data_IF_138214048442
#
_entry.id   IF_138214048442
#
_cell.length_a   1.000
_cell.length_b   1.000
_cell.length_c   1.000
_cell.angle_alpha   90.00
_cell.angle_beta   90.00
_cell.angle_gamma   90.00
#
_symmetry.space_group_name_H-M   'P 1'
#
loop_
_entity.id
_entity.type
_entity.pdbx_description
1 polymer ?
#
# COMPACT_ATOMS: atom_id res chain seq x y z
N UNK A 1 16.40 9.60 25.70
CA UNK A 1 15.45 8.71 25.23
C UNK A 1 15.96 7.44 24.30
N UNK A 2 15.78 6.25 24.82
CA UNK A 2 16.39 5.26 24.15
C UNK A 2 15.77 5.32 22.64
N UNK A 3 16.53 5.37 21.65
CA UNK A 3 16.15 5.05 20.25
C UNK A 3 15.33 3.88 20.19
N UNK A 4 13.91 3.72 20.51
CA UNK A 4 12.56 2.66 19.95
C UNK A 4 13.19 2.47 18.21
N UNK A 5 13.36 1.20 18.09
CA UNK A 5 13.74 0.60 16.61
C UNK A 5 12.70 0.70 15.78
N UNK A 6 12.32 1.77 14.45
CA UNK A 6 11.14 1.58 14.17
C UNK A 6 10.28 0.21 13.39
N UNK A 7 9.48 -0.18 14.15
CA UNK A 7 8.18 -1.48 13.85
C UNK A 7 8.79 -2.04 12.31
N UNK A 8 8.67 -2.34 11.80
CA UNK A 8 8.91 -3.53 10.38
C UNK A 8 7.67 -4.45 10.15
N UNK A 9 6.85 -4.52 11.07
CA UNK A 9 5.33 -4.39 10.98
C UNK A 9 4.29 -4.18 11.66
N UNK A 10 3.14 -3.69 11.57
CA UNK A 10 1.99 -2.96 12.37
C UNK A 10 0.77 -4.19 11.85
N UNK A 11 0.16 -4.57 13.22
CA UNK A 11 -1.09 -4.93 13.18
C UNK A 11 -1.72 -4.84 14.08
N UNK A 12 -2.79 -3.99 13.75
CA UNK A 12 -3.89 -3.56 14.84
C UNK A 12 -5.59 -4.57 14.74
N UNK A 13 -5.17 -4.78 15.57
CA UNK A 13 -6.74 -6.01 15.83
C UNK A 13 -7.00 -5.40 17.43
N UNK A 14 -8.36 -6.29 17.38
CA UNK A 14 -8.81 -6.32 18.57
C UNK A 14 -8.31 -7.35 19.57
N UNK A 15 -7.86 -7.25 20.37
CA UNK A 15 -7.15 -8.64 21.18
C UNK A 15 -8.10 -9.93 21.56
N UNK A 16 -7.55 -11.28 21.37
CA UNK A 16 -8.39 -12.21 21.63
C UNK A 16 -8.89 -12.49 22.92
N UNK A 17 -9.84 -11.95 23.41
CA UNK A 17 -11.08 -12.43 24.85
C UNK A 17 -11.98 -13.71 24.96
N UNK A 18 -11.19 -14.55 26.24
CA UNK A 18 -12.25 -15.53 25.93
C UNK A 18 -14.07 -15.57 26.58
N UNK A 19 -14.57 -16.08 25.67
CA UNK A 19 -16.20 -15.92 25.89
C UNK A 19 -16.76 -15.06 24.84
N UNK A 20 -15.81 -14.26 24.18
CA UNK A 20 -16.09 -13.39 22.81
C UNK A 20 -17.00 -14.35 21.77
N UNK A 21 -18.26 -13.75 21.40
CA UNK A 21 -18.79 -14.62 20.47
C UNK A 21 -17.46 -14.19 19.01
N UNK A 22 -17.46 -15.69 17.96
CA UNK A 22 -16.94 -14.72 16.76
C UNK A 22 -17.84 -14.23 16.33
N UNK A 23 -17.12 -13.39 15.28
CA UNK A 23 -17.77 -12.32 14.19
C UNK A 23 -18.06 -13.14 13.80
N UNK A 24 -18.88 -12.90 12.64
CA UNK A 24 -19.71 -13.64 11.39
C UNK A 24 -18.74 -13.17 10.24
N UNK A 25 -18.14 -11.96 10.37
CA UNK A 25 -17.01 -12.00 9.07
C UNK A 25 -15.76 -10.65 9.44
N UNK A 26 -14.86 -10.46 9.37
CA UNK A 26 -13.78 -9.80 9.69
C UNK A 26 -12.93 -9.55 8.03
N UNK A 27 -12.97 -8.04 8.34
CA UNK A 27 -12.49 -7.41 6.98
C UNK A 27 -10.97 -6.78 7.59
N UNK A 28 -9.82 -7.68 6.58
CA UNK A 28 -8.16 -7.55 6.67
C UNK A 28 -8.06 -6.51 5.80
N UNK A 29 -7.73 -5.04 6.17
CA UNK A 29 -7.36 -3.95 5.38
C UNK A 29 -5.49 -4.16 5.79
N UNK A 30 -4.96 -4.74 4.44
CA UNK A 30 -3.54 -5.42 4.35
C UNK A 30 -3.21 -3.88 3.00
N UNK A 31 -2.42 -3.18 4.07
CA UNK A 31 -1.35 -1.93 3.49
C UNK A 31 -0.10 -2.39 3.03
N UNK A 32 0.00 -1.81 2.15
CA UNK A 32 1.13 -2.08 1.48
C UNK A 32 1.81 -0.31 0.84
N UNK A 33 3.09 -0.48 1.67
CA UNK A 33 4.02 0.85 1.60
C UNK A 33 4.30 1.08 0.18
N UNK A 34 4.62 2.49 0.11
CA UNK A 34 5.70 3.16 -0.94
C UNK A 34 7.17 2.78 -0.64
N UNK A 35 7.86 2.92 -1.70
CA UNK A 35 9.13 3.49 -1.84
C UNK A 35 9.96 4.66 -1.17
N UNK A 36 10.96 4.42 -0.03
CA UNK A 36 11.45 3.62 1.02
C UNK A 36 10.11 3.24 1.79
N UNK A 37 10.01 1.64 1.39
CA UNK A 37 9.14 0.79 1.60
C UNK A 37 9.24 0.82 3.52
N UNK A 38 9.15 1.35 4.03
CA UNK A 38 9.55 1.39 5.45
C UNK A 38 7.19 1.49 6.24
N UNK A 39 7.43 0.24 6.70
CA UNK A 39 5.81 0.99 7.63
C UNK A 39 5.31 1.68 9.11
N UNK A 40 7.20 2.22 9.32
CA UNK A 40 6.86 3.05 10.24
C UNK A 40 6.27 4.49 9.67
N UNK A 41 6.49 4.85 8.80
CA UNK A 41 6.12 6.29 7.93
C UNK A 41 4.22 6.07 8.04
N UNK A 42 3.70 5.45 8.30
CA UNK A 42 2.84 5.21 7.93
C UNK A 42 1.94 4.86 9.46
N UNK A 43 2.54 4.59 10.66
CA UNK A 43 2.12 4.49 12.37
C UNK A 43 0.91 4.99 12.46
N UNK A 44 1.46 6.20 11.94
CA UNK A 44 -0.03 7.59 12.09
C UNK A 44 -1.20 7.17 11.42
N UNK A 45 -0.80 7.15 10.37
CA UNK A 45 -2.14 6.63 9.43
C UNK A 45 -2.65 5.18 9.54
N UNK A 46 -1.84 4.43 9.78
CA UNK A 46 -2.78 3.04 10.14
C UNK A 46 -3.47 2.93 11.42
N UNK A 47 -3.19 3.64 12.45
CA UNK A 47 -3.49 3.29 13.86
C UNK A 47 -4.78 4.73 14.09
N UNK A 48 -5.50 5.77 13.07
CA UNK A 48 -6.06 6.46 13.06
C UNK A 48 -7.08 5.89 12.25
N UNK A 49 -6.20 5.01 11.34
CA UNK A 49 -7.64 4.60 9.89
C UNK A 49 -8.16 3.15 11.05
N UNK A 50 -7.44 2.68 11.91
CA UNK A 50 -7.99 1.27 12.94
C UNK A 50 -9.33 2.40 13.47
N UNK A 51 -8.54 2.93 14.08
CA UNK A 51 -9.98 3.88 15.48
C UNK A 51 -10.84 4.45 14.85
N UNK A 52 -11.14 4.67 13.41
CA UNK A 52 -12.42 5.29 12.74
C UNK A 52 -12.71 3.88 12.34
N UNK A 53 -12.15 2.78 12.18
CA UNK A 53 -13.23 1.80 11.72
C UNK A 53 -13.57 0.99 13.10
N UNK A 54 -13.17 0.86 13.88
CA UNK A 54 -13.12 -0.03 14.68
C UNK A 54 -14.06 1.04 16.29
N UNK A 55 -14.35 2.04 16.14
CA UNK A 55 -15.02 2.99 16.84
C UNK A 55 -16.57 2.33 16.81
N UNK A 56 -17.34 2.30 15.52
CA UNK A 56 -18.65 1.92 15.24
C UNK A 56 -18.94 0.94 15.49
N UNK A 57 -17.76 -0.94 15.30
CA UNK A 57 -17.99 -2.17 15.30
C UNK A 57 -18.63 -2.20 17.22
N UNK A 58 -18.34 -1.79 17.82
CA UNK A 58 -18.58 -1.56 19.50
C UNK A 58 -20.24 -2.18 19.31
N UNK A 59 -20.88 -1.50 18.55
CA UNK A 59 -22.81 -1.44 18.60
C UNK A 59 -23.25 -2.53 17.53
N UNK A 60 -22.35 -2.96 16.85
CA UNK A 60 -22.67 -4.30 15.47
C UNK A 60 -21.88 -5.54 15.60
N UNK A 61 -22.17 -5.95 16.19
CA UNK A 61 -21.25 -7.57 16.58
C UNK A 61 -21.13 -8.82 15.73
N UNK A 62 -21.66 -8.00 14.14
CA UNK A 62 -20.94 -8.94 13.43
C UNK A 62 -20.00 -9.10 12.45
N UNK A 63 -19.19 -7.54 12.08
CA UNK A 63 -18.17 -7.55 12.03
C UNK A 63 -16.91 -6.87 12.55
N UNK A 64 -15.77 -7.45 12.06
CA UNK A 64 -14.53 -6.86 13.01
C UNK A 64 -13.85 -6.40 11.74
N UNK A 65 -12.52 -5.13 12.12
CA UNK A 65 -11.73 -4.99 11.16
C UNK A 65 -10.01 -5.47 11.99
N UNK A 66 -9.28 -6.06 10.99
CA UNK A 66 -7.99 -5.47 11.48
C UNK A 66 -7.10 -4.83 10.35
N UNK A 67 -6.11 -3.92 10.77
CA UNK A 67 -5.37 -3.37 10.01
C UNK A 67 -4.14 -3.86 10.51
N UNK A 68 -3.37 -4.27 9.09
CA UNK A 68 -1.96 -5.02 9.18
C UNK A 68 -1.19 -4.00 8.01
N UNK A 69 0.01 -3.78 7.79
CA UNK A 69 1.28 -3.34 7.20
C UNK A 69 2.14 -4.02 7.67
N UNK A 70 3.34 -4.09 6.62
CA UNK A 70 4.61 -4.63 6.75
C UNK A 70 5.30 -3.14 5.78
N UNK A 71 6.92 -3.45 6.26
CA UNK A 71 7.63 -2.68 4.93
C UNK A 71 8.32 -4.24 4.15
N UNK A 72 8.28 -3.44 2.92
CA UNK A 72 8.80 -4.10 2.19
C UNK A 72 10.12 -4.73 2.56
N UNK A 73 10.36 -6.07 1.83
CA UNK A 73 11.56 -6.68 2.45
C UNK A 73 12.84 -6.03 1.81
N UNK A 74 13.39 -6.37 2.44
CA UNK A 74 14.61 -5.99 2.25
C UNK A 74 14.88 -4.41 3.05
N UNK A 75 14.26 -4.05 3.77
CA UNK A 75 13.66 -2.84 4.35
C UNK A 75 14.05 -3.14 6.11
N UNK A 76 14.35 -4.23 6.41
CA UNK A 76 14.35 -4.57 8.02
C UNK A 76 15.43 -4.00 8.29
N UNK A 77 15.62 -3.41 9.86
CA UNK A 77 16.79 -2.06 10.21
C UNK A 77 17.72 -2.82 11.07
N UNK A 78 17.62 -4.21 11.39
CA UNK A 78 18.62 -5.29 12.22
C UNK A 78 18.72 -6.61 11.65
N UNK A 79 20.01 -6.82 12.20
CA UNK A 79 20.28 -8.05 11.61
C UNK A 79 19.20 -9.60 12.54
N UNK A 80 18.80 -9.13 13.71
CA UNK A 80 17.78 -10.29 13.96
C UNK A 80 17.10 -10.25 13.34
N UNK A 81 15.94 -9.28 12.41
CA UNK A 81 15.09 -9.25 11.72
C UNK A 81 15.63 -10.00 10.15
N UNK A 82 16.95 -9.59 9.76
CA UNK A 82 16.97 -10.05 8.30
C UNK A 82 17.03 -11.43 8.59
N UNK A 83 18.07 -12.20 9.98
CA UNK A 83 17.72 -13.42 10.06
C UNK A 83 16.40 -14.65 10.03
N UNK A 84 15.53 -13.36 10.76
CA UNK A 84 14.01 -14.22 10.61
C UNK A 84 13.45 -14.51 9.10
N UNK A 85 13.91 -13.30 8.41
CA UNK A 85 13.23 -13.53 6.57
C UNK A 85 12.84 -15.08 6.32
N UNK A 86 11.33 -14.96 6.30
CA UNK A 86 10.60 -16.19 5.39
C UNK A 86 11.94 -16.30 3.68
N UNK A 87 11.97 -15.62 3.04
CA UNK A 87 12.47 -16.20 2.50
C UNK A 87 14.14 -15.88 2.16
N UNK A 88 14.76 -17.07 1.63
CA UNK A 88 16.46 -17.47 2.09
C UNK A 88 17.06 -16.86 1.13
N UNK A 89 16.69 -15.66 0.36
CA UNK A 89 17.52 -14.72 -0.71
C UNK A 89 18.50 -13.83 -0.09
N UNK A 90 19.42 -13.24 -0.03
CA UNK A 90 19.69 -11.84 0.57
C UNK A 90 18.89 -10.96 -0.27
N UNK A 91 18.32 -9.58 0.44
CA UNK A 91 18.51 -8.34 -0.37
C UNK A 91 19.77 -8.36 -1.40
N UNK A 92 19.61 -7.60 -2.53
CA UNK A 92 18.12 -6.74 -2.68
C UNK A 92 16.74 -6.85 -3.45
N UNK A 93 15.97 -7.10 -3.31
CA UNK A 93 14.70 -7.38 -3.99
C UNK A 93 14.29 -6.89 -5.00
N UNK A 94 13.86 -7.34 -5.95
CA UNK A 94 13.03 -6.60 -7.13
C UNK A 94 11.70 -6.51 -6.57
N UNK A 95 11.17 -5.69 -7.65
CA UNK A 95 9.41 -5.72 -7.88
C UNK A 95 8.81 -6.83 -7.67
N UNK A 96 9.36 -7.81 -8.35
CA UNK A 96 8.51 -8.87 -8.56
C UNK A 96 8.59 -9.70 -7.30
N UNK A 97 9.83 -9.66 -6.24
CA UNK A 97 10.14 -10.37 -5.16
C UNK A 97 9.49 -9.90 -4.25
N UNK A 98 9.48 -8.33 -4.32
CA UNK A 98 7.75 -7.50 -3.37
C UNK A 98 6.54 -8.00 -3.84
N UNK A 99 6.22 -8.51 -4.97
CA UNK A 99 4.87 -8.49 -5.12
C UNK A 99 4.28 -10.30 -4.52
N UNK A 100 5.61 -11.15 -5.07
CA UNK A 100 5.68 -12.46 -4.42
C UNK A 100 5.36 -12.32 -2.59
N UNK A 101 6.68 -11.88 -2.10
CA UNK A 101 6.26 -12.02 -0.70
C UNK A 101 5.35 -11.35 0.55
N UNK A 102 4.36 -9.93 -0.51
CA UNK A 102 3.90 -9.27 -0.10
C UNK A 102 2.31 -10.71 -0.17
N UNK A 103 1.95 -10.85 -1.59
CA UNK A 103 1.25 -12.04 -1.44
C UNK A 103 1.06 -13.39 -0.60
N UNK A 104 2.44 -13.61 -0.34
CA UNK A 104 2.65 -15.01 -0.24
C UNK A 104 2.54 -14.68 1.84
N UNK A 105 2.56 -13.41 2.20
CA UNK A 105 2.27 -12.70 3.61
C UNK A 105 0.76 -12.58 3.66
N UNK A 106 0.31 -12.13 2.92
CA UNK A 106 -1.00 -11.79 3.06
C UNK A 106 -1.52 -13.65 3.32
N UNK A 107 -1.66 -14.17 2.46
CA UNK A 107 -1.85 -15.81 2.44
C UNK A 107 -2.05 -15.85 3.50
N UNK A 108 -0.60 -16.40 4.41
CA UNK A 108 -0.26 -16.53 6.08
C UNK A 108 -1.04 -15.62 6.74
N UNK A 109 -1.62 -14.28 6.52
CA UNK A 109 -2.33 -13.71 7.26
C UNK A 109 -3.81 -14.26 7.56
N UNK A 110 -4.30 -14.15 6.03
CA UNK A 110 -5.72 -14.97 5.79
C UNK A 110 -5.71 -16.35 6.86
N UNK A 111 -5.21 -17.17 6.68
CA UNK A 111 -5.03 -18.13 7.45
C UNK A 111 -5.24 -18.36 8.78
N UNK A 112 -3.90 -17.27 9.62
CA UNK A 112 -3.78 -16.67 10.69
C UNK A 112 -5.17 -16.41 11.08
N UNK A 113 -6.02 -15.66 10.39
CA UNK A 113 -7.66 -14.76 11.09
C UNK A 113 -8.47 -15.98 11.05
N UNK A 114 -8.12 -16.99 10.27
CA UNK A 114 -8.84 -18.11 10.06
C UNK A 114 -9.29 -18.67 11.20
N UNK A 115 -7.66 -19.25 11.65
CA UNK A 115 -7.59 -20.17 12.93
C UNK A 115 -8.02 -19.20 13.75
N UNK A 116 -7.44 -17.92 14.27
CA UNK A 116 -8.37 -17.53 15.50
C UNK A 116 -9.92 -17.29 15.33
N UNK A 117 -10.57 -18.02 14.43
CA UNK A 117 -12.26 -18.10 14.50
C UNK A 117 -12.94 -17.56 13.80
N UNK A 118 -12.59 -16.52 12.74
CA UNK A 118 -12.96 -15.78 12.07
C UNK A 118 -13.62 -16.70 10.62
N UNK A 119 -15.01 -17.04 10.42
CA UNK A 119 -15.60 -17.56 9.41
C UNK A 119 -15.15 -17.56 8.37
N UNK A 120 -15.89 -15.68 8.03
CA UNK A 120 -15.62 -15.05 6.66
C UNK A 120 -14.60 -14.13 6.53
N UNK A 121 -13.32 -14.30 6.07
CA UNK A 121 -12.34 -13.60 6.13
C UNK A 121 -12.42 -12.90 4.59
N UNK A 122 -12.26 -11.06 4.35
CA UNK A 122 -12.75 -9.97 3.42
C UNK A 122 -11.20 -9.54 3.39
N UNK A 123 -10.81 -9.15 2.24
CA UNK A 123 -9.38 -8.52 1.95
C UNK A 123 -9.89 -7.36 1.27
N UNK A 124 -9.23 -6.36 2.14
CA UNK A 124 -9.31 -4.99 0.98
C UNK A 124 -7.59 -4.17 1.06
N UNK A 125 -6.78 -4.24 0.06
CA UNK A 125 -5.73 -3.92 -0.02
C UNK A 125 -5.62 -2.53 -0.33
N UNK A 126 -5.04 -2.00 0.62
CA UNK A 126 -4.59 -0.08 0.46
C UNK A 126 -3.24 -0.17 0.16
N UNK A 127 -2.76 0.48 -0.93
CA UNK A 127 -1.64 0.53 -1.47
C UNK A 127 -1.08 2.20 -1.93
N UNK A 128 0.28 2.29 -1.20
CA UNK A 128 0.82 3.95 -1.09
C UNK A 128 1.89 3.96 -2.41
N UNK A 129 1.49 4.61 -3.82
CA UNK A 129 2.59 4.89 -4.61
C UNK A 129 2.90 3.61 -5.41
N UNK A 130 4.32 3.15 -5.21
CA UNK A 130 4.48 1.36 -5.84
C UNK A 130 3.28 0.03 -5.25
N UNK A 131 3.04 0.92 -4.09
CA UNK A 131 2.43 0.20 -2.91
C UNK A 131 0.94 -0.51 -3.83
N UNK A 132 0.38 0.55 -4.51
CA UNK A 132 -0.81 0.44 -5.57
C UNK A 132 -0.53 -0.81 -6.65
N UNK A 133 0.31 -0.08 -7.30
CA UNK A 133 1.05 -1.04 -8.77
C UNK A 133 1.01 -2.81 -7.78
N UNK A 134 2.10 -2.71 -6.44
CA UNK A 134 1.69 -4.01 -6.15
C UNK A 134 0.52 -4.55 -5.81
N UNK A 135 -0.70 -3.90 -5.07
CA UNK A 135 -1.53 -4.02 -4.85
C UNK A 135 -2.67 -5.06 -5.97
N UNK A 136 -2.57 -4.01 -6.91
CA UNK A 136 -3.29 -4.27 -7.97
C UNK A 136 -2.47 -5.84 -8.98
N UNK A 137 -1.22 -6.04 -8.57
CA UNK A 137 -0.57 -6.99 -9.16
C UNK A 137 -0.68 -8.34 -8.47
N UNK A 138 -0.76 -8.48 -7.10
CA UNK A 138 -1.67 -9.44 -6.26
C UNK A 138 -2.72 -9.54 -6.53
N UNK A 139 -3.89 -8.97 -6.86
CA UNK A 139 -5.52 -9.32 -7.16
C UNK A 139 -5.35 -10.20 -8.58
N UNK A 140 -4.38 -9.32 -9.42
CA UNK A 140 -4.01 -10.19 -10.95
C UNK A 140 -3.67 -11.55 -10.39
N UNK A 141 -2.82 -11.79 -9.92
CA UNK A 141 -2.18 -13.16 -9.30
C UNK A 141 -3.28 -14.19 -8.54
N UNK A 142 -4.10 -13.73 -7.70
CA UNK A 142 -4.87 -14.12 -6.96
C UNK A 142 -5.96 -14.69 -7.82
N UNK A 143 -7.10 -14.18 -8.90
CA UNK A 143 -7.78 -14.13 -9.55
C UNK A 143 -7.08 -15.28 -10.54
N UNK A 144 -6.25 -14.95 -11.11
CA UNK A 144 -5.60 -15.74 -12.21
C UNK A 144 -5.59 -17.86 -11.71
N UNK A 145 -5.15 -17.57 -10.30
CA UNK A 145 -5.06 -18.76 -9.72
C UNK A 145 -6.33 -19.36 -9.34
N UNK A 146 -7.69 -18.62 -8.74
CA UNK A 146 -8.86 -18.70 -8.65
C UNK A 146 -9.19 -19.07 -10.09
N UNK A 147 -9.09 -18.74 -11.39
CA UNK A 147 -9.45 -19.23 -12.36
C UNK A 147 -9.20 -20.25 -12.99
N UNK A 148 -7.61 -20.84 -12.11
CA UNK A 148 -6.95 -21.94 -12.74
C UNK A 148 -7.95 -23.21 -11.67
N UNK A 149 -8.51 -23.37 -10.82
CA UNK A 149 -9.19 -23.81 -9.96
C UNK A 149 -8.29 -24.54 -8.96
N UNK A 150 -7.03 -23.59 -8.69
CA UNK A 150 -6.52 -23.89 -7.44
C UNK A 150 -7.40 -23.27 -6.37
N UNK A 151 -7.16 -24.08 -5.25
CA UNK A 151 -7.10 -22.90 -4.01
C UNK A 151 -7.57 -22.31 -3.57
N UNK A 152 -8.22 -20.82 -4.00
CA UNK A 152 -8.64 -19.48 -3.74
C UNK A 152 -8.98 -19.41 -2.22
N UNK A 153 -8.55 -19.45 -1.32
CA UNK A 153 -8.85 -19.21 0.21
C UNK A 153 -9.47 -17.59 0.24
N UNK A 154 -8.08 -16.54 -0.59
CA UNK A 154 -7.97 -15.32 -0.40
C UNK A 154 -9.39 -14.39 -1.08
N UNK A 155 -10.33 -13.83 -0.71
CA UNK A 155 -11.24 -13.34 -1.36
C UNK A 155 -10.52 -11.87 -1.09
N UNK A 156 -10.57 -10.70 -2.03
CA UNK A 156 -10.07 -9.77 -2.24
C UNK A 156 -11.37 -8.84 -2.65
N UNK A 157 -11.80 -8.27 -1.28
CA UNK A 157 -13.56 -7.21 -1.68
C UNK A 157 -12.92 -5.56 -2.68
N UNK A 158 -11.98 -5.61 -2.69
CA UNK A 158 -11.50 -3.62 -2.65
C UNK A 158 -10.06 -3.60 -2.73
N UNK A 159 -9.35 -2.43 -3.39
CA UNK A 159 -8.47 -1.98 -3.09
C UNK A 159 -8.68 -0.83 -3.38
N UNK A 160 -7.51 0.03 -2.53
CA UNK A 160 -7.31 1.77 -2.38
C UNK A 160 -6.04 2.05 -2.85
N UNK A 161 -5.96 2.86 -3.98
CA UNK A 161 -4.54 3.05 -4.78
C UNK A 161 -4.80 4.52 -4.09
N UNK A 162 -3.31 5.13 -3.21
CA UNK A 162 -3.09 6.49 -2.70
C UNK A 162 -1.90 6.77 -3.44
N UNK A 163 -2.26 7.71 -3.79
CA UNK A 163 -0.83 8.60 -4.54
C UNK A 163 -0.16 7.42 -5.32
N UNK A 164 -1.10 6.81 -6.28
CA UNK A 164 -0.54 5.38 -7.25
C UNK A 164 0.48 5.72 -8.28
N UNK A 165 1.49 5.07 -8.53
CA UNK A 165 2.72 5.11 -9.48
C UNK A 165 2.29 3.84 -10.45
N UNK A 166 1.35 3.81 -11.14
CA UNK A 166 0.45 2.35 -11.75
C UNK A 166 1.19 2.72 -13.55
N UNK A 167 1.34 3.40 -13.53
CA UNK A 167 1.89 3.78 -15.00
C UNK A 167 2.77 4.88 -15.12
N UNK A 168 3.71 4.78 -16.21
CA UNK A 168 5.06 5.84 -16.84
C UNK A 168 5.75 6.74 -15.84
N UNK A 169 6.35 6.02 -14.52
CA UNK A 169 6.75 6.69 -13.37
C UNK A 169 8.48 7.43 -13.73
N UNK A 170 8.62 6.60 -15.09
CA UNK A 170 9.91 7.21 -15.35
C UNK A 170 9.62 8.77 -16.23
N UNK A 171 8.41 9.10 -16.56
CA UNK A 171 8.06 10.49 -17.51
C UNK A 171 7.71 11.49 -15.81
N UNK A 172 7.35 11.24 -14.94
CA UNK A 172 7.38 11.72 -13.58
C UNK A 172 8.73 12.80 -13.91
N UNK A 173 8.63 13.88 -12.61
CA UNK A 173 9.55 14.98 -13.02
C UNK A 173 11.29 14.54 -11.84
N UNK A 174 10.45 13.45 -11.13
CA UNK A 174 11.47 12.87 -10.11
C UNK A 174 11.62 11.67 -10.73
N UNK A 175 11.11 10.95 -11.91
CA UNK A 175 11.46 10.17 -12.84
C UNK A 175 12.39 10.47 -13.67
N UNK A 176 12.83 11.44 -14.46
CA UNK A 176 13.56 11.92 -15.17
C UNK A 176 14.38 12.41 -14.60
N UNK A 177 14.72 13.25 -13.24
CA UNK A 177 15.52 13.60 -13.01
C UNK A 177 16.81 12.46 -12.05
N UNK A 178 15.87 11.56 -11.47
CA UNK A 178 16.55 9.77 -10.94
C UNK A 178 17.43 8.75 -12.24
N UNK A 179 16.50 9.08 -13.42
CA UNK A 179 16.63 8.14 -14.30
C UNK A 179 17.96 7.92 -14.90
N UNK A 180 18.78 9.24 -14.69
CA UNK A 180 20.38 8.98 -15.22
C UNK A 180 20.88 8.10 -14.25
N UNK A 181 20.83 8.48 -13.13
CA UNK A 181 21.70 7.44 -12.26
C UNK A 181 21.19 6.41 -11.69
N UNK A 182 19.99 5.68 -11.72
CA UNK A 182 19.19 4.86 -11.70
C UNK A 182 19.55 3.51 -12.47
N UNK A 183 19.68 4.08 -13.77
CA UNK A 183 20.30 3.42 -14.94
C UNK A 183 21.98 2.76 -14.86
N UNK A 184 22.66 3.05 -13.98
CA UNK A 184 23.65 2.59 -13.69
C UNK A 184 24.43 1.56 -12.78
N UNK A 185 23.74 0.55 -12.63
CA UNK A 185 23.39 -0.57 -11.79
C UNK A 185 24.72 -0.43 -10.70
N UNK A 186 25.80 -0.18 -10.71
CA UNK A 186 26.75 -0.08 -9.49
C UNK A 186 26.23 1.44 -8.77
N UNK A 187 25.83 2.34 -9.28
CA UNK A 187 24.92 3.50 -8.63
C UNK A 187 23.94 3.44 -6.63
N UNK A 188 23.72 2.69 -7.37
CA UNK A 188 22.73 1.90 -5.91
C UNK A 188 23.48 1.54 -4.70
N UNK A 189 24.95 0.54 -4.99
CA UNK A 189 26.20 0.56 -4.56
C UNK A 189 26.90 1.49 -4.20
N UNK A 190 27.35 2.14 -4.75
CA UNK A 190 27.82 3.11 -4.66
C UNK A 190 27.70 4.14 -3.32
N UNK A 191 26.43 4.36 -3.63
CA UNK A 191 25.47 5.22 -2.86
C UNK A 191 25.15 4.79 -1.52
N UNK A 192 25.34 3.50 -1.38
CA UNK A 192 25.21 2.99 -0.05
C UNK A 192 26.32 2.98 0.52
N UNK A 193 27.25 2.29 0.00
CA UNK A 193 28.83 2.26 0.59
C UNK A 193 29.22 3.47 0.89
N UNK A 194 28.79 4.60 0.47
CA UNK A 194 29.76 6.24 0.28
C UNK A 194 28.47 6.62 1.65
N UNK A 195 27.10 6.50 1.69
CA UNK A 195 26.28 6.81 3.01
C UNK A 195 26.98 6.01 3.90
N UNK A 196 27.01 4.82 4.12
CA UNK A 196 27.53 4.18 5.11
C UNK A 196 28.97 4.65 5.76
N UNK A 197 29.88 5.06 4.86
CA UNK A 197 31.07 5.70 5.30
C UNK A 197 30.96 6.30 5.98
N UNK A 198 30.27 7.55 5.33
CA UNK A 198 29.37 9.16 6.04
C UNK A 198 28.98 9.07 7.19
N UNK A 199 28.22 7.94 7.69
CA UNK A 199 27.24 8.32 8.82
C UNK A 199 27.88 6.82 10.12
N UNK A 200 29.05 6.37 9.69
CA UNK A 200 29.56 5.05 10.03
C UNK A 200 30.22 5.54 11.54
N UNK A 201 30.04 7.04 11.89
CA UNK A 201 30.94 7.19 13.00
C UNK A 201 29.50 7.98 13.64
N UNK A 202 28.64 8.76 13.11
CA UNK A 202 27.33 9.37 13.86
C UNK A 202 26.21 8.57 14.84
N UNK A 203 25.92 8.97 15.92
CA UNK A 203 24.49 8.12 16.25
C UNK A 203 23.66 8.74 15.75
N UNK A 204 22.29 7.80 16.18
CA UNK A 204 21.22 7.71 15.32
C UNK A 204 20.30 8.82 15.09
N UNK A 205 20.57 9.42 16.49
CA UNK A 205 19.95 10.59 16.94
C UNK A 205 20.36 11.71 16.57
N UNK A 206 21.74 11.86 16.47
CA UNK A 206 22.46 13.16 15.32
C UNK A 206 22.02 13.03 14.24
N UNK A 207 22.13 11.82 13.32
CA UNK A 207 21.77 11.85 11.86
C UNK A 207 19.70 12.42 11.37
N UNK A 208 18.99 12.06 12.48
CA UNK A 208 17.73 12.40 12.97
C UNK A 208 17.32 13.58 13.23
N UNK A 209 18.94 14.49 14.27
CA UNK A 209 18.42 15.69 14.12
C UNK A 209 18.98 16.41 13.01
N UNK A 210 19.42 15.86 12.00
CA UNK A 210 20.17 16.52 11.04
C UNK A 210 19.06 16.93 9.93
N UNK A 211 18.50 15.09 10.10
CA UNK A 211 17.27 15.04 9.03
C UNK A 211 15.97 15.63 9.28
N UNK A 212 15.78 15.78 10.51
CA UNK A 212 14.24 16.71 11.34
C UNK A 212 14.77 18.68 10.66
N UNK A 213 16.16 18.76 10.93
CA UNK A 213 16.21 19.98 10.32
C UNK A 213 16.24 20.32 8.46
N UNK A 214 16.47 19.26 8.31
CA UNK A 214 17.32 20.48 6.68
C UNK A 214 15.53 20.07 5.90
N UNK A 215 15.48 18.50 6.10
CA UNK A 215 13.93 17.69 5.65
C UNK A 215 12.60 18.56 5.94
N UNK A 216 13.24 19.21 7.39
CA UNK A 216 11.85 19.82 7.90
C UNK A 216 10.75 18.25 8.47
N UNK A 217 11.25 17.49 8.66
CA UNK A 217 10.58 15.84 8.88
C UNK A 217 10.10 16.14 10.24
N UNK A 218 9.14 15.89 10.85
CA UNK A 218 8.72 15.52 12.27
C UNK A 218 9.36 14.72 13.23
N UNK A 219 9.74 14.98 14.34
CA UNK A 219 10.65 13.59 14.85
C UNK A 219 10.73 12.49 14.78
N UNK A 220 9.30 11.53 14.68
CA UNK A 220 9.02 10.28 14.31
C UNK A 220 9.64 10.09 12.32
N UNK A 221 9.07 10.86 11.85
CA UNK A 221 9.70 10.11 10.53
C UNK A 221 11.05 10.48 10.27
N UNK A 222 11.82 11.58 10.86
CA UNK A 222 13.41 11.67 10.85
C UNK A 222 14.09 10.94 11.71
N UNK A 223 13.56 10.10 12.48
CA UNK A 223 14.14 8.88 13.13
C UNK A 223 13.69 7.49 12.52
N UNK A 224 12.74 7.68 12.04
CA UNK A 224 12.64 6.26 10.97
C UNK A 224 13.81 6.85 9.76
N UNK A 225 13.74 7.66 9.13
CA UNK A 225 14.79 7.77 8.12
C UNK A 225 16.26 8.12 8.99
N UNK A 226 16.56 7.87 9.62
CA UNK A 226 17.75 7.92 10.26
C UNK A 226 18.25 6.84 10.40
N UNK A 227 17.11 5.36 11.21
CA UNK A 227 17.39 4.42 11.32
C UNK A 227 17.66 3.29 9.73
N UNK A 228 16.49 4.20 8.93
CA UNK A 228 16.60 3.50 7.55
C UNK A 228 18.22 3.89 7.22
N UNK A 229 18.76 4.99 7.11
CA UNK A 229 20.43 5.00 6.58
C UNK A 229 21.35 4.41 7.50
N UNK A 230 21.12 4.44 8.51
CA UNK A 230 21.70 3.10 9.63
C UNK A 230 21.80 1.69 9.04
N UNK A 231 20.82 1.40 7.99
CA UNK A 231 20.46 0.02 8.32
C UNK A 231 21.38 -0.86 7.43
N UNK A 232 21.53 -1.95 7.16
CA UNK A 232 22.79 -2.75 6.33
C UNK A 232 22.25 -2.53 4.83
N UNK A 233 20.99 -2.70 4.18
CA UNK A 233 20.64 -2.67 3.24
C UNK A 233 19.74 -1.70 2.34
N UNK A 234 19.09 -0.51 3.52
CA UNK A 234 18.22 -0.03 3.26
C UNK A 234 17.96 0.84 2.10
N UNK A 235 19.91 1.50 2.18
CA UNK A 235 19.84 3.14 0.69
C UNK A 235 19.88 1.72 -0.42
N UNK A 236 20.60 0.19 -0.46
CA UNK A 236 21.12 -0.02 -1.63
C UNK A 236 19.72 -0.75 -1.87
N UNK A 237 19.04 -1.53 -1.12
CA UNK A 237 17.32 -1.72 -1.54
C UNK A 237 16.28 -0.53 -1.79
N UNK A 238 16.57 0.61 -1.62
CA UNK A 238 15.35 1.35 -2.20
C UNK A 238 15.56 1.66 -3.40
N UNK A 239 17.58 2.25 -3.60
CA UNK A 239 17.60 2.25 -4.99
C UNK A 239 17.38 1.48 -5.81
N UNK A 240 18.22 -0.11 -5.90
CA UNK A 240 17.70 -1.22 -6.22
C UNK A 240 16.19 -1.33 -6.72
N UNK A 241 15.31 -0.87 -6.00
CA UNK A 241 13.66 -0.87 -6.01
C UNK A 241 13.28 0.27 -6.84
N UNK A 242 13.45 1.53 -6.75
CA UNK A 242 13.37 2.76 -7.45
C UNK A 242 13.88 2.50 -8.97
N UNK A 243 14.97 1.77 -9.13
CA UNK A 243 15.31 1.25 -10.83
C UNK A 243 14.13 0.24 -11.46
N UNK A 244 14.43 -1.09 -10.34
CA UNK A 244 12.89 -2.08 -11.00
C UNK A 244 11.88 -0.79 -11.61
N UNK A 245 11.01 -0.28 -10.29
CA UNK A 245 9.88 0.37 -10.70
C UNK A 245 9.81 1.23 -11.90
N UNK A 246 11.15 2.08 -11.94
CA UNK A 246 11.01 2.33 -13.45
C UNK A 246 11.21 1.86 -14.60
N UNK A 247 11.75 0.88 -14.62
CA UNK A 247 11.89 -0.47 -15.88
C UNK A 247 10.63 -1.02 -15.91
N UNK A 248 9.75 -1.64 -14.92
CA UNK A 248 8.43 -2.16 -15.03
C UNK A 248 7.38 -1.58 -14.63
N UNK A 249 7.50 -0.33 -14.33
CA UNK A 249 6.29 0.42 -14.71
C UNK A 249 6.15 1.00 -15.44
N UNK A 250 6.29 0.80 -16.52
CA UNK A 250 5.51 1.66 -18.44
C UNK A 250 4.54 1.67 -18.65
N UNK A 251 3.55 0.91 -18.80
CA UNK A 251 2.58 0.27 -19.13
C UNK A 251 1.28 -0.18 -18.78
N UNK A 252 0.00 0.47 -18.88
CA UNK A 252 -1.02 -0.17 -18.58
C UNK A 252 -1.19 -1.77 -18.62
N UNK A 253 -0.81 -2.85 -18.06
CA UNK A 253 -0.61 -3.76 -18.91
C UNK A 253 -2.37 -5.21 -17.68
N UNK A 254 -3.14 -4.27 -17.46
CA UNK A 254 -3.93 -4.48 -16.80
C UNK A 254 -5.54 -4.67 -17.79
N UNK A 255 -6.07 -5.74 -18.26
CA UNK A 255 -7.69 -6.01 -18.47
C UNK A 255 -8.49 -5.40 -17.59
N UNK A 256 -9.75 -5.61 -18.24
CA UNK A 256 -11.01 -5.22 -17.30
C UNK A 256 -11.44 -6.52 -16.41
N UNK A 257 -10.65 -7.70 -16.28
CA UNK A 257 -11.23 -8.27 -15.15
C UNK A 257 -10.20 -7.65 -13.34
N UNK A 258 -9.48 -6.65 -13.67
CA UNK A 258 -8.98 -6.36 -12.55
C UNK A 258 -9.11 -4.71 -12.47
N UNK A 259 -9.44 -3.87 -13.54
CA UNK A 259 -9.92 -2.52 -13.50
C UNK A 259 -11.75 -2.61 -13.54
N UNK A 260 -12.11 -4.32 -13.55
CA UNK A 260 -13.69 -4.19 -13.84
C UNK A 260 -13.97 -4.04 -12.42
N UNK A 261 -14.36 -2.92 -11.76
CA UNK A 261 -14.61 -3.13 -9.93
C UNK A 261 -15.97 -3.30 -10.11
N UNK A 262 -17.14 -3.38 -10.76
CA UNK A 262 -18.34 -3.93 -10.20
C UNK A 262 -19.34 -3.96 -11.61
N UNK A 263 -18.74 -4.09 -12.25
CA UNK A 263 -19.83 -4.79 -13.89
C UNK A 263 -20.17 -6.44 -13.48
N UNK A 264 -21.93 -6.66 -13.93
CA UNK A 264 -22.62 -7.52 -13.88
C UNK A 264 -21.87 -7.99 -15.26
N UNK A 265 -21.42 -6.94 -15.97
CA UNK A 265 -21.13 -7.72 -17.75
C UNK A 265 -20.05 -6.77 -18.35
N UNK A 266 -18.76 -7.99 -18.78
CA UNK A 266 -19.04 -9.63 -18.90
C UNK A 266 -18.95 -10.06 -17.63
N UNK A 267 -19.68 -11.02 -17.36
CA UNK A 267 -19.68 -11.89 -15.95
C UNK A 267 -18.52 -11.98 -15.95
N UNK A 268 -17.54 -12.37 -14.52
CA UNK A 268 -16.31 -12.70 -14.12
C UNK A 268 -16.99 -14.40 -13.98
N UNK A 269 -15.43 -15.08 -14.76
CA UNK A 269 -15.57 -16.48 -14.71
C UNK A 269 -15.04 -16.99 -13.04
N UNK A 270 -14.39 -16.15 -12.74
CA UNK A 270 -13.70 -16.17 -11.52
C UNK A 270 -14.78 -16.49 -10.03
N UNK A 271 -15.00 -17.35 -8.91
CA UNK A 271 -15.88 -17.69 -8.20
C UNK A 271 -16.13 -16.58 -7.45
N UNK A 272 -15.55 -15.62 -7.53
CA UNK A 272 -15.71 -14.27 -6.72
C UNK A 272 -15.81 -13.31 -7.49
N UNK A 273 -16.74 -12.42 -6.80
CA UNK A 273 -16.92 -11.03 -7.63
C UNK A 273 -15.47 -9.96 -7.94
N UNK A 274 -15.49 -8.83 -8.52
CA UNK A 274 -14.45 -8.32 -8.89
C UNK A 274 -14.19 -7.12 -7.75
N UNK A 275 -13.08 -6.79 -7.46
CA UNK A 275 -13.05 -5.86 -6.33
C UNK A 275 -13.53 -4.82 -6.39
N UNK A 276 -14.08 -3.89 -5.92
CA UNK A 276 -14.77 -2.51 -5.77
C UNK A 276 -13.05 -1.48 -5.82
N UNK A 277 -12.79 -0.86 -7.15
CA UNK A 277 -11.62 -0.28 -6.56
C UNK A 277 -11.81 1.41 -6.54
N UNK A 278 -10.77 2.32 -6.10
CA UNK A 278 -10.84 3.38 -5.65
C UNK A 278 -9.17 4.29 -5.62
N UNK A 279 -9.19 4.78 -6.21
CA UNK A 279 -8.05 5.52 -6.22
C UNK A 279 -8.17 7.08 -5.98
N UNK A 280 -7.00 7.46 -5.27
CA UNK A 280 -6.77 8.86 -4.75
C UNK A 280 -5.69 9.52 -5.15
N UNK A 281 -5.26 10.88 -6.10
CA UNK A 281 -4.43 11.37 -6.86
C UNK A 281 -3.88 12.76 -5.90
N UNK A 282 -2.87 13.04 -5.77
CA UNK A 282 -2.46 14.33 -5.76
C UNK A 282 -2.70 15.22 -6.63
N UNK A 283 -3.45 16.53 -6.54
CA UNK A 283 -3.43 17.50 -7.02
C UNK A 283 -2.29 17.96 -8.32
N UNK A 284 -1.08 17.80 -7.19
CA UNK A 284 0.65 18.29 -7.86
C UNK A 284 1.28 16.97 -7.30
N UNK A 285 2.13 16.16 -8.03
CA UNK A 285 2.73 15.16 -7.81
C UNK A 285 4.14 15.25 -8.58
N UNK A 286 5.02 15.34 -8.04
CA UNK A 286 6.35 15.19 -8.32
C UNK A 286 6.77 13.60 -8.78
N UNK A 287 6.43 12.87 -8.71
CA UNK A 287 6.78 11.51 -8.68
C UNK A 287 5.38 10.64 -9.77
N UNK A 288 4.30 11.34 -10.11
CA UNK A 288 3.02 10.94 -10.92
C UNK A 288 2.95 12.27 -12.00
N UNK A 289 3.18 11.46 -12.84
CA UNK A 289 3.11 12.73 -14.27
C UNK A 289 1.52 12.92 -14.28
N UNK A 290 1.16 14.40 -14.51
CA UNK A 290 -0.24 14.95 -14.82
C UNK A 290 -0.55 14.33 -15.86
N UNK A 291 0.15 14.54 -16.75
CA UNK A 291 -0.70 13.73 -18.01
C UNK A 291 -0.79 12.29 -18.54
N UNK A 292 0.14 11.65 -17.13
CA UNK A 292 -0.06 9.84 -16.98
C UNK A 292 -1.28 9.85 -16.53
N UNK A 293 -1.72 11.04 -14.90
CA UNK A 293 -2.35 10.53 -14.51
C UNK A 293 -3.84 11.02 -14.93
N UNK A 294 -3.77 11.67 -15.96
CA UNK A 294 -5.11 12.36 -16.59
C UNK A 294 -5.48 11.18 -17.46
N UNK A 295 -4.54 10.54 -18.18
CA UNK A 295 -4.75 9.35 -19.15
C UNK A 295 -5.56 8.25 -18.77
N UNK A 296 -5.08 7.73 -17.27
CA UNK A 296 -5.26 7.39 -17.06
C UNK A 296 -7.05 7.02 -16.25
N UNK A 297 -7.02 8.61 -15.84
CA UNK A 297 -8.63 8.51 -15.52
C UNK A 297 -9.34 8.50 -16.40
N UNK A 298 -8.71 9.16 -17.47
CA UNK A 298 -10.03 9.20 -18.75
C UNK A 298 -10.15 7.78 -19.38
N UNK A 299 -8.89 7.02 -18.91
CA UNK A 299 -9.11 5.89 -20.10
C UNK A 299 -9.85 5.03 -19.05
N UNK A 300 -9.72 4.90 -18.10
CA UNK A 300 -10.04 3.42 -16.74
C UNK A 300 -10.95 4.10 -15.66
N UNK A 301 -11.33 5.96 -15.12
CA UNK A 301 -11.86 6.34 -14.11
C UNK A 301 -12.99 6.34 -14.59
N UNK A 302 -13.77 6.25 -13.61
CA UNK A 302 -15.82 6.89 -14.13
C UNK A 302 -15.52 8.30 -14.20
N UNK A 303 -15.90 8.62 -15.52
CA UNK A 303 -16.44 10.01 -15.91
C UNK A 303 -17.09 10.58 -14.26
N UNK A 304 -16.60 11.49 -13.51
CA UNK A 304 -17.73 12.34 -12.39
C UNK A 304 -17.89 13.54 -13.68
N UNK A 305 -18.85 14.38 -13.65
CA UNK A 305 -20.06 15.25 -13.74
C UNK A 305 -19.92 16.93 -12.81
N UNK A 306 -18.91 16.76 -11.99
CA UNK A 306 -18.99 18.44 -11.39
C UNK A 306 -18.34 17.71 -9.65
N UNK A 307 -18.24 18.86 -9.07
CA UNK A 307 -17.85 18.88 -7.68
C UNK A 307 -17.85 17.29 -6.35
N UNK A 308 -18.27 16.36 -7.44
CA UNK A 308 -19.03 15.22 -6.61
C UNK A 308 -18.76 13.78 -7.26
N UNK A 309 -18.71 12.67 -6.69
CA UNK A 309 -19.15 11.65 -7.58
C UNK A 309 -20.77 11.44 -6.98
N UNK A 310 -20.96 11.90 -7.89
CA UNK A 310 -23.16 11.50 -7.75
C UNK A 310 -23.17 10.01 -8.39
N UNK A 311 -23.47 9.14 -7.36
CA UNK A 311 -24.39 7.78 -8.11
C UNK A 311 -25.66 7.75 -8.65
N UNK A 312 -25.12 8.23 -10.23
CA UNK A 312 -26.14 8.52 -11.15
C UNK A 312 -26.77 6.50 -11.19
N UNK A 313 -27.39 6.07 -10.74
CA UNK A 313 -28.12 5.04 -11.56
C UNK A 313 -28.56 5.34 -12.54
N UNK A 314 -27.64 3.78 -13.24
CA UNK A 314 -28.34 4.03 -15.00
C UNK A 314 -27.42 4.42 -16.07
N UNK A 315 -26.37 4.74 -15.40
CA UNK A 315 -25.40 5.49 -16.44
C UNK A 315 -23.91 4.10 -16.67
N UNK A 316 -24.31 3.25 -18.07
CA UNK A 316 -23.22 2.55 -18.38
C UNK A 316 -21.89 2.44 -17.63
N UNK A 317 -21.35 2.95 -16.76
CA UNK A 317 -19.78 2.78 -16.22
C UNK A 317 -19.89 2.80 -14.73
N UNK A 318 -21.04 2.34 -14.05
CA UNK A 318 -20.84 2.20 -12.41
C UNK A 318 -19.61 0.92 -12.17
N UNK A 319 -18.86 0.09 -13.10
CA UNK A 319 -18.62 -0.80 -13.04
C UNK A 319 -16.63 -0.33 -13.55
N UNK A 320 -16.39 1.28 -13.88
CA UNK A 320 -15.44 1.47 -13.81
C UNK A 320 -14.70 1.57 -12.11
N UNK A 321 -13.41 1.84 -11.75
CA UNK A 321 -12.90 2.40 -10.50
C UNK A 321 -13.48 4.05 -10.40
N UNK A 322 -13.58 4.18 -8.93
CA UNK A 322 -13.88 5.59 -8.96
C UNK A 322 -12.24 6.29 -8.54
N UNK A 323 -11.21 7.04 -9.12
CA UNK A 323 -10.65 7.66 -9.44
C UNK A 323 -10.47 9.80 -9.08
N UNK A 324 -10.09 9.96 -8.08
CA UNK A 324 -10.16 11.12 -7.86
C UNK A 324 -9.37 11.95 -7.44
N UNK A 325 -8.99 13.22 -7.77
CA UNK A 325 -8.07 14.32 -7.66
C UNK A 325 -8.54 15.04 -6.46
N UNK A 326 -7.44 15.23 -5.52
CA UNK A 326 -7.21 15.98 -3.91
C UNK A 326 -7.16 17.42 -4.45
N UNK A 327 -8.20 18.12 -4.71
CA UNK A 327 -8.49 19.51 -5.17
C UNK A 327 -8.49 20.53 -4.39
N UNK A 328 -8.76 19.93 -3.09
CA UNK A 328 -8.91 20.85 -1.83
C UNK A 328 -8.37 21.28 -0.36
N UNK A 329 -7.76 19.75 0.01
CA UNK A 329 -6.65 19.43 1.27
C UNK A 329 -5.54 19.53 0.54
N UNK A 330 -5.06 19.45 -0.73
CA UNK A 330 -3.30 19.72 -1.62
C UNK A 330 -2.46 18.58 -0.29
N UNK A 331 -2.92 17.20 -0.13
CA UNK A 331 -2.14 16.67 0.22
C UNK A 331 -1.03 16.06 -0.99
N UNK A 332 -0.04 15.45 -0.37
CA UNK A 332 1.52 15.41 -1.04
C UNK A 332 1.44 13.93 -1.84
N UNK A 333 2.14 13.57 -2.21
CA UNK A 333 2.66 12.23 -2.47
C UNK A 333 2.83 12.35 -1.34
N UNK A 334 3.97 12.19 -0.48
CA UNK A 334 4.58 11.78 0.77
C UNK A 334 3.63 11.75 2.15
N UNK A 335 2.21 11.85 1.57
CA UNK A 335 1.20 12.29 2.70
C UNK A 335 1.33 11.64 3.90
N UNK A 336 1.72 10.47 4.26
CA UNK A 336 2.57 9.76 5.61
C UNK A 336 3.11 10.58 6.66
N UNK A 337 4.20 11.19 5.99
CA UNK A 337 4.88 12.52 6.88
C UNK A 337 3.96 13.58 7.78
N UNK A 338 3.42 13.98 6.99
CA UNK A 338 2.51 14.73 8.03
C UNK A 338 0.78 15.30 7.82
N UNK A 339 0.39 14.39 7.19
CA UNK A 339 -0.85 14.43 6.71
C UNK A 339 -2.05 12.91 6.54
N UNK A 340 -0.99 11.99 7.43
CA UNK A 340 -1.53 10.58 7.84
C UNK A 340 -3.09 10.73 8.04
N UNK A 341 -3.05 11.13 9.48
CA UNK A 341 -4.66 11.74 9.63
C UNK A 341 -5.72 12.07 8.64
N UNK A 342 -5.59 12.60 8.07
CA UNK A 342 -6.70 13.29 7.13
C UNK A 342 -6.87 12.37 6.19
N UNK A 343 -5.88 11.87 5.42
CA UNK A 343 -5.50 10.78 4.49
C UNK A 343 -6.46 9.58 4.96
N UNK A 344 -6.26 9.46 6.31
CA UNK A 344 -7.01 8.33 7.16
C UNK A 344 -8.48 7.92 7.03
N UNK A 345 -8.86 9.44 7.53
CA UNK A 345 -10.52 9.80 7.61
C UNK A 345 -11.00 9.45 6.03
N UNK A 346 -10.54 10.20 5.00
CA UNK A 346 -10.53 9.86 3.51
C UNK A 346 -10.66 8.32 3.27
N UNK A 347 -9.72 7.82 3.49
CA UNK A 347 -9.71 6.13 3.42
C UNK A 347 -10.60 5.28 4.15
N UNK A 348 -11.08 5.86 5.51
CA UNK A 348 -12.24 5.29 5.99
C UNK A 348 -13.40 5.43 5.82
N UNK A 349 -13.63 6.30 4.54
CA UNK A 349 -15.19 6.59 4.17
C UNK A 349 -15.34 5.56 2.48
N UNK A 350 -13.90 5.57 2.38
CA UNK A 350 -13.65 4.68 0.72
C UNK A 350 -13.73 2.77 1.30
N UNK A 351 -13.16 2.75 2.50
CA UNK A 351 -13.79 1.37 3.16
C UNK A 351 -14.80 1.29 3.59
N UNK A 352 -15.35 2.11 4.10
CA UNK A 352 -16.81 1.89 4.92
C UNK A 352 -18.18 1.98 3.20
N UNK A 353 -18.03 2.42 2.23
CA UNK A 353 -18.57 2.02 1.09
C UNK A 353 -18.06 0.79 0.48
N UNK A 354 -16.88 0.36 0.75
CA UNK A 354 -16.67 -0.69 -0.24
C UNK A 354 -17.34 -2.51 0.60
N UNK A 355 -16.92 -1.84 2.12
CA UNK A 355 -18.31 -2.52 3.36
C UNK A 355 -19.19 -2.81 3.10
N UNK A 356 -19.92 -2.00 2.75
CA UNK A 356 -21.79 -1.66 2.46
C UNK A 356 -22.26 -2.42 1.18
N UNK A 357 -20.87 -2.05 -0.31
CA UNK A 357 -21.23 -2.86 -1.14
C UNK A 357 -21.06 -4.06 -1.30
N UNK A 358 -19.86 -4.79 -0.38
CA UNK A 358 -19.50 -6.14 -0.31
C UNK A 358 -20.72 -7.07 0.10
N UNK A 359 -21.35 -6.17 1.25
CA UNK A 359 -22.78 -6.82 2.82
C UNK A 359 -23.80 -7.02 1.41
N UNK A 360 -23.99 -5.76 0.19
CA UNK A 360 -25.05 -5.72 -0.37
C UNK A 360 -25.61 -7.15 -1.33
N UNK A 361 -23.86 -7.36 -1.96
CA UNK A 361 -24.01 -8.35 -2.87
C UNK A 361 -24.14 -9.54 -2.34
N UNK A 362 -24.98 -10.50 -2.09
CA UNK A 362 -25.00 -11.64 -1.57
C UNK A 362 -24.65 -12.61 -1.93
#
# INVERSE_FOLDING_TARGET
>A
MSSVTPASQIHLRTPPEPGKKTTSRTYLIYFVTGNPGLVEYYRTFLTHLYGLLSHNTASDRDVEFQVYGRSLSGFEMNNAEIKTMKWRKQPPYGLQDQIRHSEDELADLVEEVKEQGAKDVRVILVGHSVGAYISLEIIRRLRAHGMAGEDFETRVVGAIGLFPTVVDIARSESGMKASPFLKNSNFATFAALFVNFLTFLLPISLIANLIAKFMHFPSDAAQTTAAFVKSPHGIHQALHMARDEMFQIDTDIWDEEIWGAAASEPATKHPHPRPILRFLFAREDHWVADATRDALIHSRGRFSRGDGVDEIEGQGENWKPIMEIDEREGWPHGFCIRHGVPVAERVAGYVKTIVAQDMARK
#
